data_IF_223110027455
#
_entry.id   IF_223110027455
#
_cell.length_a   1.000
_cell.length_b   1.000
_cell.length_c   1.000
_cell.angle_alpha   90.00
_cell.angle_beta   90.00
_cell.angle_gamma   90.00
#
_symmetry.space_group_name_H-M   'P 1'
#
loop_
_entity.id
_entity.type
_entity.pdbx_description
1 polymer ?
#
# COMPACT_ATOMS: atom_id res chain seq x y z
N UNK A 1 4.51 21.77 -19.51
CA UNK A 1 5.16 21.31 -19.21
C UNK A 1 5.92 20.64 -18.63
N UNK A 2 6.68 19.47 -18.95
CA UNK A 2 6.90 18.51 -18.03
C UNK A 2 8.45 19.05 -17.69
N UNK A 3 8.45 18.58 -16.47
CA UNK A 3 10.08 19.40 -15.56
C UNK A 3 10.37 17.47 -15.99
N UNK A 4 11.13 17.39 -16.54
CA UNK A 4 12.37 16.47 -16.42
C UNK A 4 13.08 16.57 -14.80
N UNK A 5 12.96 16.00 -13.75
CA UNK A 5 14.02 15.82 -12.31
C UNK A 5 15.05 15.35 -12.76
N UNK A 6 15.99 15.96 -12.54
CA UNK A 6 17.02 15.38 -12.03
C UNK A 6 16.78 14.30 -10.72
N UNK A 7 17.76 12.89 -10.72
CA UNK A 7 17.59 11.97 -10.12
C UNK A 7 17.89 12.05 -8.63
N UNK A 8 17.66 13.60 -7.68
CA UNK A 8 16.89 13.74 -6.62
C UNK A 8 15.90 13.73 -6.09
N UNK A 9 15.08 13.67 -6.88
CA UNK A 9 13.53 14.36 -6.84
C UNK A 9 12.48 12.97 -5.87
N UNK A 10 13.28 11.91 -4.97
CA UNK A 10 12.96 11.65 -3.75
C UNK A 10 14.06 11.44 -2.84
N UNK A 11 13.83 10.81 -1.54
CA UNK A 11 14.82 10.74 -0.52
C UNK A 11 14.27 10.20 0.65
N UNK A 12 15.14 9.28 1.19
CA UNK A 12 14.43 9.00 2.64
C UNK A 12 15.36 9.58 3.46
N UNK A 13 15.08 9.03 4.96
CA UNK A 13 16.05 9.16 5.97
C UNK A 13 17.20 8.14 6.32
N UNK A 14 16.79 7.04 5.87
CA UNK A 14 17.58 5.78 6.28
C UNK A 14 17.14 5.11 7.45
N UNK A 15 16.40 5.59 8.06
CA UNK A 15 16.18 5.73 9.78
C UNK A 15 15.50 4.29 9.92
N UNK A 16 14.69 3.33 8.47
CA UNK A 16 14.25 2.70 8.71
C UNK A 16 12.45 2.75 9.12
N UNK A 17 11.98 3.93 9.25
CA UNK A 17 10.74 4.36 9.57
C UNK A 17 9.74 4.26 7.96
N UNK A 18 8.92 3.07 7.82
CA UNK A 18 8.06 3.15 6.92
C UNK A 18 7.06 3.80 6.79
N UNK A 19 6.59 4.52 7.78
CA UNK A 19 5.83 6.11 7.68
C UNK A 19 6.11 7.07 7.22
N UNK A 20 7.72 7.35 7.58
CA UNK A 20 8.18 8.47 6.87
C UNK A 20 8.83 8.31 5.81
N UNK A 21 8.81 7.01 5.28
CA UNK A 21 9.10 6.54 3.51
C UNK A 21 8.09 6.77 2.60
N UNK A 22 6.68 6.10 3.36
CA UNK A 22 5.33 6.39 2.97
C UNK A 22 5.09 7.62 2.34
N UNK A 23 5.25 9.04 3.90
CA UNK A 23 4.56 9.93 3.58
C UNK A 23 5.91 10.72 2.49
N UNK A 24 6.78 10.09 2.30
CA UNK A 24 8.01 11.17 1.41
C UNK A 24 7.64 10.91 0.13
N UNK A 25 7.28 9.24 -0.17
CA UNK A 25 6.86 8.98 -1.50
C UNK A 25 5.10 9.74 -2.32
N UNK A 26 3.89 9.77 -1.49
CA UNK A 26 2.93 9.44 -1.80
C UNK A 26 2.23 10.74 -0.92
N UNK A 27 3.03 11.55 0.07
CA UNK A 27 2.23 12.82 1.03
C UNK A 27 1.80 12.41 2.03
N UNK A 28 1.59 13.39 3.08
CA UNK A 28 1.24 12.71 4.25
C UNK A 28 0.36 12.23 4.71
N UNK A 29 -0.93 12.32 3.79
CA UNK A 29 -1.80 12.22 3.43
C UNK A 29 -2.01 10.33 3.40
N UNK A 30 -1.33 10.45 2.64
CA UNK A 30 -0.76 8.46 2.26
C UNK A 30 -0.29 7.71 3.86
N UNK A 31 0.39 8.37 4.55
CA UNK A 31 0.85 7.58 5.57
C UNK A 31 -0.51 7.99 6.99
N UNK A 32 -1.38 9.06 6.31
CA UNK A 32 -2.15 9.25 7.82
C UNK A 32 -2.80 8.08 8.18
N UNK A 33 -3.09 7.29 9.20
CA UNK A 33 -4.14 6.06 9.77
C UNK A 33 -4.07 4.98 8.74
N UNK A 34 -2.38 4.66 8.52
CA UNK A 34 -1.91 3.51 8.17
C UNK A 34 -2.15 2.50 9.14
N UNK A 35 -2.18 1.16 8.74
CA UNK A 35 -2.82 0.06 10.18
C UNK A 35 -1.97 -0.93 9.83
N UNK A 36 -0.84 -1.14 10.68
CA UNK A 36 0.20 -2.58 10.61
C UNK A 36 -0.25 -3.89 10.35
N UNK A 37 0.26 -4.61 9.67
CA UNK A 37 -0.40 -5.73 9.08
C UNK A 37 1.05 -7.00 10.05
N UNK A 38 0.85 -7.73 10.31
CA UNK A 38 1.91 -8.32 11.28
C UNK A 38 1.10 -10.16 11.38
N UNK A 39 1.84 -11.06 10.40
CA UNK A 39 1.05 -12.58 10.45
C UNK A 39 2.11 -13.55 10.43
N UNK A 40 2.13 -14.46 11.25
CA UNK A 40 3.11 -15.37 10.91
C UNK A 40 2.20 -17.40 10.93
N UNK A 41 2.17 -17.91 9.44
CA UNK A 41 1.76 -19.14 10.18
C UNK A 41 2.93 -20.33 9.63
N UNK A 42 3.06 -20.87 11.05
CA UNK A 42 3.86 -21.86 10.77
C UNK A 42 3.78 -23.47 10.64
N UNK A 43 2.29 -23.46 10.06
CA UNK A 43 1.94 -24.38 9.39
C UNK A 43 1.76 -24.59 7.93
N UNK A 44 1.66 -22.93 6.94
CA UNK A 44 1.77 -22.65 5.89
C UNK A 44 3.16 -22.10 5.43
N UNK A 45 4.07 -22.33 6.74
CA UNK A 45 5.48 -21.56 6.37
C UNK A 45 6.16 -20.20 5.65
N UNK A 46 5.00 -18.98 6.02
CA UNK A 46 5.03 -17.73 5.51
C UNK A 46 4.87 -16.93 6.79
N UNK A 47 5.32 -16.19 6.58
CA UNK A 47 5.63 -14.70 7.73
C UNK A 47 5.06 -13.51 6.49
N UNK A 48 3.78 -12.99 6.72
CA UNK A 48 3.02 -11.43 5.86
C UNK A 48 3.84 -10.56 7.29
N UNK A 49 4.13 -9.36 6.88
CA UNK A 49 4.50 -8.18 7.58
C UNK A 49 3.99 -6.94 6.30
N UNK A 50 3.38 -6.10 7.15
CA UNK A 50 3.33 -4.65 5.59
C UNK A 50 2.66 -3.49 6.49
N UNK A 51 1.83 -3.10 5.83
CA UNK A 51 1.07 -1.80 5.99
C UNK A 51 -0.06 -1.07 5.19
N UNK A 52 -1.53 -0.78 5.76
CA UNK A 52 -1.97 -0.18 4.57
C UNK A 52 -3.32 0.76 4.98
N UNK A 53 -3.13 1.56 3.88
CA UNK A 53 -4.62 2.98 4.68
C UNK A 53 -5.46 1.93 5.44
N UNK A 54 -5.93 2.24 6.40
CA UNK A 54 -7.10 1.76 7.24
C UNK A 54 -8.17 2.12 6.23
N UNK A 55 -8.80 0.63 5.74
CA UNK A 55 -10.32 0.49 4.47
C UNK A 55 -11.31 1.57 5.05
N UNK A 56 -11.69 2.22 4.59
CA UNK A 56 -12.83 3.21 4.08
C UNK A 56 -13.93 2.83 3.61
N UNK A 57 -15.41 3.32 3.89
CA UNK A 57 -16.34 3.17 3.37
C UNK A 57 -16.29 2.94 1.40
N UNK A 58 -16.45 2.39 0.58
CA UNK A 58 -16.46 2.63 -0.91
C UNK A 58 -17.59 3.60 -1.37
N UNK A 59 -18.52 4.11 -0.52
CA UNK A 59 -19.39 4.91 -0.88
C UNK A 59 -19.43 6.40 -0.41
N UNK A 60 -18.36 6.73 -0.11
CA UNK A 60 -17.66 7.77 0.59
C UNK A 60 -17.65 8.98 -0.56
N UNK A 61 -17.69 10.00 -0.50
CA UNK A 61 -16.76 11.10 -1.37
C UNK A 61 -15.46 11.18 -1.78
N UNK A 62 -14.95 10.82 -0.66
CA UNK A 62 -13.72 10.65 -0.65
C UNK A 62 -12.70 9.24 -1.67
N UNK A 63 -13.82 8.69 -0.81
CA UNK A 63 -13.47 7.09 -1.86
C UNK A 63 -13.87 7.38 -2.94
N UNK A 64 -14.92 7.42 -3.68
CA UNK A 64 -15.41 7.62 -4.84
C UNK A 64 -14.33 8.82 -5.64
N UNK A 65 -14.14 9.41 -5.60
CA UNK A 65 -12.97 10.53 -5.93
C UNK A 65 -11.86 9.53 -5.77
N UNK A 66 -10.89 8.86 -4.89
CA UNK A 66 -10.33 7.86 -5.30
C UNK A 66 -10.42 6.77 -6.23
N UNK A 67 -11.31 6.69 -6.58
CA UNK A 67 -11.43 4.95 -7.38
C UNK A 67 -11.64 6.03 -8.22
N UNK A 68 -12.34 6.79 -9.14
CA UNK A 68 -11.80 7.88 -10.30
C UNK A 68 -10.78 8.45 -10.78
N UNK A 69 -10.08 8.74 -9.70
CA UNK A 69 -8.27 9.06 -9.78
C UNK A 69 -7.64 8.09 -9.53
N UNK A 70 -8.04 6.56 -9.70
CA UNK A 70 -7.56 5.47 -9.67
C UNK A 70 -6.20 5.31 -9.02
N UNK A 71 -6.16 5.92 -7.79
CA UNK A 71 -5.25 6.26 -6.77
C UNK A 71 -5.37 4.97 -5.78
N UNK A 72 -5.13 3.34 -6.62
CA UNK A 72 -4.77 2.66 -5.66
C UNK A 72 -3.34 1.99 -6.23
N UNK A 73 -2.27 2.26 -4.83
CA UNK A 73 -0.98 1.97 -4.60
C UNK A 73 -0.89 0.70 -4.25
N UNK A 74 -0.60 -0.29 -5.00
CA UNK A 74 0.15 -1.65 -4.52
C UNK A 74 1.54 -1.66 -4.12
N UNK A 75 2.62 -2.19 -3.36
CA UNK A 75 3.43 -3.03 -3.27
C UNK A 75 3.30 -4.09 -2.77
N UNK A 76 4.22 -4.59 -3.05
CA UNK A 76 4.29 -6.79 -3.09
C UNK A 76 5.97 -6.62 -3.15
N UNK A 77 6.00 -7.72 -1.98
CA UNK A 77 7.82 -8.06 -1.89
C UNK A 77 7.59 -9.40 -1.48
N UNK A 78 8.40 -10.15 -2.25
CA UNK A 78 8.23 -11.24 -1.75
C UNK A 78 9.88 -11.85 -1.55
N UNK A 79 10.49 -11.84 -0.39
CA UNK A 79 11.92 -12.57 -0.20
C UNK A 79 12.81 -11.11 -0.48
N UNK A 80 12.30 -10.22 0.61
CA UNK A 80 13.01 -8.73 0.20
C UNK A 80 12.69 -8.15 -1.35
N UNK A 81 12.11 -8.89 -2.43
CA UNK A 81 12.44 -8.50 -3.74
C UNK A 81 10.72 -7.54 -4.42
N UNK A 82 10.97 -6.52 -5.00
CA UNK A 82 9.55 -6.36 -5.12
C UNK A 82 9.08 -7.02 -6.67
N UNK A 83 7.79 -7.40 -6.63
CA UNK A 83 7.06 -8.34 -7.13
C UNK A 83 5.79 -7.80 -7.61
N UNK A 84 5.76 -8.20 -8.98
CA UNK A 84 4.14 -7.66 -9.71
C UNK A 84 3.53 -9.42 -9.19
N UNK A 85 2.04 -9.30 -9.02
CA UNK A 85 1.31 -10.39 -9.03
C UNK A 85 -0.43 -9.79 -9.11
N UNK A 86 -0.81 -9.89 -9.92
CA UNK A 86 -2.17 -9.67 -10.48
C UNK A 86 -3.00 -10.37 -9.82
N UNK A 87 -2.58 -11.52 -9.43
CA UNK A 87 -3.70 -12.71 -8.65
C UNK A 87 -3.61 -12.10 -7.63
N UNK A 88 -3.25 -11.87 -6.30
CA UNK A 88 -2.88 -11.69 -5.34
C UNK A 88 -3.21 -9.97 -5.18
N UNK A 89 -3.27 -9.10 -5.99
CA UNK A 89 -3.65 -7.98 -5.77
C UNK A 89 -5.55 -7.94 -6.35
N UNK A 90 -5.94 -8.68 -7.27
CA UNK A 90 -7.05 -9.48 -7.42
C UNK A 90 -7.83 -9.72 -6.31
N UNK A 91 -7.30 -10.73 -5.63
CA UNK A 91 -8.35 -11.18 -4.59
C UNK A 91 -8.37 -10.43 -3.43
N UNK A 92 -7.07 -9.26 -2.42
CA UNK A 92 -7.83 -8.26 -1.98
C UNK A 92 -8.79 -7.58 -2.65
N UNK A 93 -8.69 -7.35 -3.58
CA UNK A 93 -9.93 -6.53 -4.58
C UNK A 93 -10.92 -6.78 -4.27
N UNK A 94 -11.50 -8.37 -4.58
CA UNK A 94 -12.74 -9.08 -4.56
C UNK A 94 -13.01 -8.66 -2.88
N UNK A 95 -12.21 -8.95 -2.03
CA UNK A 95 -12.06 -8.75 0.34
C UNK A 95 -12.80 -8.01 0.03
N UNK A 96 -11.99 -6.02 -0.21
CA UNK A 96 -12.53 -5.19 -0.17
C UNK A 96 -14.44 -4.89 -0.29
N UNK A 97 -14.08 -5.61 -2.30
CA UNK A 97 -15.29 -5.43 -2.64
C UNK A 97 -16.75 -6.10 -1.92
N UNK A 98 -16.21 -7.06 -1.29
CA UNK A 98 -17.52 -8.10 -0.35
C UNK A 98 -17.61 -6.86 0.65
N UNK A 99 -16.77 -6.56 1.41
CA UNK A 99 -17.16 -5.32 2.68
C UNK A 99 -17.37 -4.80 2.30
N UNK A 100 -17.54 -4.16 1.33
CA UNK A 100 -17.89 -2.42 0.34
C UNK A 100 -16.73 -1.13 1.01
N UNK A 101 -15.28 -2.33 1.33
CA UNK A 101 -14.65 -0.84 1.70
C UNK A 101 -13.66 -1.00 0.27
N UNK A 102 -12.91 0.25 0.62
CA UNK A 102 -11.96 0.78 -0.08
C UNK A 102 -10.42 1.00 0.62
N UNK A 103 -9.52 1.01 0.26
CA UNK A 103 -8.05 1.74 0.45
C UNK A 103 -7.31 1.66 -0.78
N UNK A 104 -6.87 2.73 -0.28
CA UNK A 104 -5.64 3.63 -1.08
C UNK A 104 -4.36 3.20 -1.43
N UNK A 105 -3.79 2.35 -0.23
CA UNK A 105 -2.39 2.35 -0.12
C UNK A 105 -2.27 0.87 0.53
N UNK A 106 -1.70 0.07 0.15
CA UNK A 106 -1.26 -1.23 0.38
C UNK A 106 0.12 -1.82 0.29
N UNK A 107 1.15 -2.12 1.09
CA UNK A 107 2.26 -2.92 0.81
C UNK A 107 2.66 -4.04 1.71
N UNK A 108 2.97 -5.10 0.89
CA UNK A 108 2.95 -6.29 1.81
C UNK A 108 4.17 -6.61 1.43
N UNK A 109 4.81 -7.18 2.75
CA UNK A 109 5.86 -8.29 2.41
C UNK A 109 5.84 -9.81 2.77
N UNK A 110 6.02 -10.85 2.14
CA UNK A 110 6.22 -12.48 2.18
C UNK A 110 7.13 -12.66 2.04
N UNK A 111 7.39 -13.64 3.37
CA UNK A 111 8.93 -14.00 3.82
C UNK A 111 8.71 -15.76 3.68
#
# INVERSE_FOLDING_TARGET
MRRCGSGNDFRTTGDGDQFKVIASLHGSNAAKNLITLDREDEKLFYSLKGCMARPSASCTAPSLQSKQNRQKIFYLFINNRSVECAQLKQALDVVFAAQNTFSTFIMLSLQ
#
